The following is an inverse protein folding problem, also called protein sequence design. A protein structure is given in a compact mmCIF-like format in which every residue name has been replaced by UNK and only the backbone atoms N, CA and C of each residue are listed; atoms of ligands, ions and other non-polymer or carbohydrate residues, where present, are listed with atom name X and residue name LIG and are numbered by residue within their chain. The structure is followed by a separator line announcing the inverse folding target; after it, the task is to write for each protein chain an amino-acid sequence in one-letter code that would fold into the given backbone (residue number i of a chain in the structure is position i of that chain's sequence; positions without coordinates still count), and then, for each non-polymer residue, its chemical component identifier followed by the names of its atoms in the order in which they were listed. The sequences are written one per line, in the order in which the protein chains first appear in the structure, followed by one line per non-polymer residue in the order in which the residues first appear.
data_IF_283273480343
#
_entry.id   IF_283273480343
#
_cell.length_a   1.000
_cell.length_b   1.000
_cell.length_c   1.000
_cell.angle_alpha   90.00
_cell.angle_beta   90.00
_cell.angle_gamma   90.00
#
_symmetry.space_group_name_H-M   'P 1'
#
loop_
_entity.id
_entity.type
_entity.pdbx_description
1 polymer ?
#
# COMPACT_ATOMS: atom_id res chain seq x y z
N UNK A 1 15.57 26.18 -19.21
CA UNK A 1 14.95 26.47 -20.32
C UNK A 1 13.51 26.14 -20.95
N UNK A 2 12.48 26.37 -21.83
CA UNK A 2 11.46 25.91 -22.07
C UNK A 2 11.62 24.52 -21.87
N UNK A 3 10.39 23.78 -21.69
CA UNK A 3 10.13 22.53 -21.98
C UNK A 3 9.04 21.79 -22.12
N UNK A 4 8.85 20.82 -22.81
CA UNK A 4 7.42 20.18 -22.97
C UNK A 4 7.54 18.84 -22.04
N UNK A 5 6.48 18.54 -20.94
CA UNK A 5 6.66 17.03 -20.26
C UNK A 5 4.99 16.89 -20.25
N UNK A 6 4.75 15.06 -20.38
CA UNK A 6 3.83 15.00 -20.32
C UNK A 6 3.80 13.66 -19.90
N UNK A 7 3.32 13.25 -18.62
CA UNK A 7 3.53 12.41 -18.22
C UNK A 7 2.24 10.98 -18.59
N UNK A 8 2.50 9.77 -19.15
CA UNK A 8 1.75 8.63 -19.58
C UNK A 8 0.55 8.25 -18.48
N UNK A 9 -0.68 9.37 -18.70
CA UNK A 9 -1.43 9.16 -17.29
C UNK A 9 -3.03 8.73 -18.60
N UNK A 10 -3.86 8.10 -18.09
CA UNK A 10 -4.93 8.04 -18.63
C UNK A 10 -6.18 8.23 -17.56
N UNK A 11 -7.15 8.97 -17.99
CA UNK A 11 -7.98 9.24 -16.95
C UNK A 11 -9.40 8.34 -17.24
N UNK A 12 -9.74 7.71 -16.12
CA UNK A 12 -11.12 7.24 -16.59
C UNK A 12 -12.31 7.79 -16.58
N UNK A 13 -13.42 7.63 -17.40
CA UNK A 13 -14.94 8.06 -17.73
C UNK A 13 -15.38 7.81 -16.38
N UNK A 14 -16.26 9.04 -15.71
CA UNK A 14 -16.79 8.73 -14.51
C UNK A 14 -18.30 8.41 -14.96
N UNK A 15 -18.17 7.15 -14.13
CA UNK A 15 -19.35 6.07 -13.89
C UNK A 15 -20.77 6.17 -13.67
N UNK A 16 -20.28 7.60 -12.25
CA UNK A 16 -21.92 7.86 -11.78
C UNK A 16 -21.31 9.34 -12.07
N UNK A 17 -22.59 10.05 -11.68
CA UNK A 17 -22.97 12.03 -11.84
C UNK A 17 -21.90 12.42 -11.09
N UNK A 18 -22.17 12.00 -9.64
CA UNK A 18 -21.47 12.78 -8.60
C UNK A 18 -19.64 12.19 -8.43
N UNK A 19 -19.22 11.39 -9.01
CA UNK A 19 -18.21 10.42 -8.95
C UNK A 19 -16.81 11.16 -9.21
N UNK A 20 -16.68 12.67 -9.98
CA UNK A 20 -15.37 13.15 -10.54
C UNK A 20 -14.23 12.67 -9.43
N UNK A 21 -14.35 12.75 -8.05
CA UNK A 21 -13.56 12.45 -6.98
C UNK A 21 -12.92 11.19 -7.19
N UNK A 22 -13.81 9.96 -7.25
CA UNK A 22 -13.57 8.53 -7.27
C UNK A 22 -12.70 7.92 -8.23
N UNK A 23 -13.42 9.03 -9.55
CA UNK A 23 -12.70 8.90 -11.37
C UNK A 23 -11.04 9.49 -11.14
N UNK A 24 -11.11 10.62 -10.38
CA UNK A 24 -9.61 11.10 -10.58
C UNK A 24 -8.53 10.23 -9.33
N UNK A 25 -9.60 10.09 -8.36
CA UNK A 25 -8.76 8.70 -7.57
C UNK A 25 -8.57 7.86 -8.10
N UNK A 26 -9.15 6.84 -8.31
CA UNK A 26 -8.71 5.79 -8.98
C UNK A 26 -8.20 5.66 -10.13
N UNK A 27 -8.24 6.48 -11.03
CA UNK A 27 -7.05 6.60 -12.03
C UNK A 27 -5.65 6.66 -11.91
N UNK A 28 -5.09 7.85 -10.82
CA UNK A 28 -4.39 8.31 -10.40
C UNK A 28 -3.80 7.17 -9.75
N UNK A 29 -4.32 6.04 -8.69
CA UNK A 29 -3.75 5.19 -8.02
C UNK A 29 -3.64 4.09 -9.22
N UNK A 30 -4.16 4.06 -10.27
CA UNK A 30 -3.61 3.13 -11.40
C UNK A 30 -2.30 3.54 -11.82
N UNK A 31 -2.17 4.83 -12.52
CA UNK A 31 -0.82 5.94 -12.94
C UNK A 31 0.28 5.12 -11.91
N UNK A 32 0.24 5.11 -10.53
CA UNK A 32 1.55 5.19 -9.36
C UNK A 32 1.66 3.66 -9.22
N UNK A 33 0.45 2.64 -9.43
CA UNK A 33 0.43 0.89 -9.41
C UNK A 33 -0.28 0.86 -10.57
N UNK A 34 0.32 0.27 -11.60
CA UNK A 34 -0.85 -0.19 -12.66
C UNK A 34 -1.15 -1.59 -12.27
N UNK A 35 -0.97 -1.82 -11.24
CA UNK A 35 -1.57 -3.41 -10.74
C UNK A 35 -2.71 -2.96 -9.27
N UNK A 36 -2.89 -1.51 -9.49
CA UNK A 36 -3.92 -0.91 -8.54
C UNK A 36 -5.25 -1.67 -8.53
N UNK A 37 -5.66 -2.34 -7.49
CA UNK A 37 -7.10 -2.66 -7.52
C UNK A 37 -8.39 -1.80 -7.47
N UNK A 38 -7.88 -0.58 -7.47
CA UNK A 38 -8.66 0.61 -7.32
C UNK A 38 -9.70 0.60 -8.14
N UNK A 39 -11.18 0.77 -8.00
CA UNK A 39 -11.76 1.33 -9.32
C UNK A 39 -12.61 2.12 -8.40
N UNK A 40 -13.67 2.92 -9.47
CA UNK A 40 -14.55 4.38 -8.68
C UNK A 40 -15.63 3.69 -7.51
N UNK A 41 -16.02 2.13 -7.97
CA UNK A 41 -17.12 2.12 -6.90
C UNK A 41 -16.05 1.43 -5.49
N UNK A 42 -15.16 0.71 -5.50
CA UNK A 42 -14.58 0.40 -4.46
C UNK A 42 -14.26 1.77 -3.51
N UNK A 43 -13.70 3.16 -3.83
CA UNK A 43 -12.98 3.80 -4.06
C UNK A 43 -14.41 5.10 -3.27
N UNK A 44 -15.66 4.69 -4.17
CA UNK A 44 -16.79 5.16 -3.33
C UNK A 44 -17.55 4.36 -2.37
N UNK A 45 -16.98 2.49 -2.08
CA UNK A 45 -17.47 1.59 -1.04
C UNK A 45 -16.60 2.68 0.09
N UNK A 46 -15.12 2.58 0.05
CA UNK A 46 -14.77 2.87 1.31
C UNK A 46 -14.89 4.19 1.68
N UNK A 47 -15.52 4.69 0.73
CA UNK A 47 -15.85 6.80 1.73
C UNK A 47 -17.23 6.59 2.04
N UNK A 48 -18.21 5.44 1.49
CA UNK A 48 -19.75 5.27 2.41
C UNK A 48 -19.47 4.11 3.28
N UNK A 49 -19.10 3.87 4.45
CA UNK A 49 -18.62 2.64 4.95
C UNK A 49 -20.39 1.86 4.97
N UNK A 50 -20.53 1.00 4.91
CA UNK A 50 -21.59 -0.12 5.11
C UNK A 50 -22.65 0.25 4.06
N UNK A 51 -22.11 0.82 2.64
CA UNK A 51 -22.93 0.89 1.09
C UNK A 51 -21.84 -0.29 0.76
N UNK A 52 -22.65 -1.06 -0.31
CA UNK A 52 -21.65 -1.49 -1.43
C UNK A 52 -21.81 -1.36 -2.70
N UNK A 53 -21.05 -0.24 -3.22
CA UNK A 53 -21.35 1.18 -3.84
C UNK A 53 -20.95 0.05 -5.39
N UNK A 54 -20.24 -0.87 -5.38
CA UNK A 54 -19.77 -2.02 -6.62
C UNK A 54 -21.22 -2.43 -6.63
N UNK A 55 -21.94 -2.96 -5.81
CA UNK A 55 -22.89 -3.94 -6.15
C UNK A 55 -24.42 -2.75 -6.45
N UNK A 56 -24.54 -1.59 -5.82
CA UNK A 56 -25.34 -0.94 -6.23
C UNK A 56 -24.87 0.47 -5.80
N UNK A 57 -25.08 1.57 -7.03
CA UNK A 57 -23.64 2.77 -6.76
C UNK A 57 -24.78 4.25 -6.89
N UNK A 58 -26.41 3.60 -6.94
CA UNK A 58 -27.40 4.85 -6.50
C UNK A 58 -27.17 5.35 -4.97
N UNK A 59 -27.23 4.51 -3.72
CA UNK A 59 -27.28 5.09 -2.63
C UNK A 59 -24.96 5.69 -2.34
N UNK A 60 -24.43 5.84 -3.68
CA UNK A 60 -23.53 6.41 -3.62
C UNK A 60 -22.98 7.60 -4.13
N UNK A 61 -24.11 7.66 -5.24
CA UNK A 61 -23.87 9.01 -6.14
C UNK A 61 -23.66 9.93 -5.35
N UNK A 62 -23.21 10.66 -4.84
CA UNK A 62 -23.30 12.07 -3.85
C UNK A 62 -21.78 11.92 -4.20
N UNK A 63 -21.62 13.72 -4.20
CA UNK A 63 -20.57 14.85 -4.14
C UNK A 63 -20.03 14.33 -2.57
N UNK A 64 -18.50 14.30 -3.04
CA UNK A 64 -17.29 13.91 -2.17
C UNK A 64 -16.38 14.84 -2.19
N UNK A 65 -14.79 14.83 -1.33
CA UNK A 65 -13.83 15.49 -0.77
C UNK A 65 -12.90 14.22 -1.97
N UNK A 66 -11.81 14.96 -2.74
CA UNK A 66 -11.19 14.29 -3.40
C UNK A 66 -9.74 14.13 -2.27
N UNK A 67 -9.08 14.69 -1.94
CA UNK A 67 -7.84 14.61 -0.92
C UNK A 67 -8.43 13.64 0.08
N UNK A 68 -9.71 12.98 0.77
CA UNK A 68 -10.27 11.75 1.54
C UNK A 68 -10.19 10.90 0.64
N UNK A 69 -10.82 11.06 -0.76
CA UNK A 69 -10.60 9.72 -1.77
C UNK A 69 -9.26 9.70 -2.39
N UNK A 70 -8.26 10.11 -2.63
CA UNK A 70 -6.94 10.36 -2.55
C UNK A 70 -6.37 9.41 -1.40
N UNK A 71 -6.54 9.63 -0.30
CA UNK A 71 -6.25 9.22 1.29
C UNK A 71 -6.59 8.05 1.39
N UNK A 72 -7.83 7.00 0.77
CA UNK A 72 -8.04 6.38 0.90
C UNK A 72 -7.16 5.28 -0.30
N UNK A 73 -6.88 5.81 -1.50
CA UNK A 73 -6.20 5.42 -2.60
C UNK A 73 -4.78 5.59 -2.34
N UNK A 74 -3.89 5.97 -0.75
CA UNK A 74 -3.05 6.26 -0.57
C UNK A 74 -2.06 7.36 -1.57
N UNK A 75 -2.42 8.03 -2.14
CA UNK A 75 -2.20 8.59 -3.44
C UNK A 75 -2.18 10.50 -2.86
N UNK A 76 -2.80 10.63 -1.62
CA UNK A 76 -2.77 11.75 -1.36
C UNK A 76 -1.91 12.51 -0.66
N UNK A 77 -0.87 13.46 -0.99
CA UNK A 77 0.31 14.14 -0.53
C UNK A 77 0.19 15.38 0.36
N UNK A 78 -0.26 15.46 1.27
CA UNK A 78 -0.57 16.80 1.85
C UNK A 78 0.33 17.26 2.43
N UNK A 79 -0.44 19.20 2.56
CA UNK A 79 -1.66 19.62 2.57
C UNK A 79 -2.36 19.79 1.62
N UNK A 80 -3.50 20.25 1.38
CA UNK A 80 -4.95 20.62 0.69
C UNK A 80 -4.65 21.92 0.71
N UNK A 81 -4.25 22.63 -0.77
CA UNK A 81 -3.94 23.94 -1.05
C UNK A 81 -5.18 24.47 -1.49
N UNK A 82 -5.54 25.72 -0.75
CA UNK A 82 -6.45 26.83 -1.09
C UNK A 82 -6.13 27.42 -2.05
N UNK A 83 -5.88 26.77 -3.39
CA UNK A 83 -5.21 28.44 -4.63
C UNK A 83 -5.12 27.50 -5.82
N UNK A 84 -4.61 28.08 -6.75
CA UNK A 84 -3.59 27.40 -8.14
C UNK A 84 -2.25 27.76 -7.53
N UNK A 85 -1.64 27.14 -8.02
CA UNK A 85 0.03 26.87 -8.47
C UNK A 85 0.42 27.34 -9.12
N UNK A 86 1.77 28.11 -8.91
CA UNK A 86 2.44 28.65 -10.56
C UNK A 86 2.83 27.52 -11.20
N UNK A 87 3.40 28.28 -12.02
CA UNK A 87 3.94 27.06 -13.11
C UNK A 87 5.22 25.81 -12.86
N UNK A 88 6.32 27.16 -11.99
CA UNK A 88 7.44 26.37 -11.17
C UNK A 88 7.14 25.20 -10.25
N UNK A 89 6.18 25.61 -9.38
CA UNK A 89 5.54 23.84 -8.88
C UNK A 89 4.83 22.75 -9.23
N UNK A 90 3.83 23.57 -10.65
CA UNK A 90 3.58 22.50 -11.74
C UNK A 90 4.47 21.89 -12.22
N UNK A 91 5.53 22.18 -12.86
CA UNK A 91 7.21 21.64 -13.10
C UNK A 91 7.68 21.09 -12.20
N UNK A 92 7.88 21.19 -11.14
CA UNK A 92 8.08 20.71 -10.11
C UNK A 92 8.02 19.14 -9.84
N UNK A 93 6.47 19.09 -9.54
CA UNK A 93 5.54 18.03 -9.05
C UNK A 93 5.84 16.98 -10.56
N UNK A 94 5.11 17.54 -11.99
CA UNK A 94 5.25 16.86 -13.10
C UNK A 94 6.87 16.17 -13.30
N UNK A 95 7.85 17.45 -13.25
CA UNK A 95 9.44 16.77 -13.31
C UNK A 95 9.54 15.30 -12.60
N UNK A 96 9.21 15.36 -11.80
CA UNK A 96 9.11 14.24 -10.53
C UNK A 96 8.52 12.82 -10.81
N UNK A 97 7.43 13.16 -11.62
CA UNK A 97 6.47 11.93 -11.93
C UNK A 97 5.51 11.87 -11.11
N UNK A 98 4.90 13.54 -10.78
CA UNK A 98 3.59 13.76 -9.98
C UNK A 98 2.60 14.03 -10.46
N UNK A 99 1.25 13.72 -10.82
CA UNK A 99 0.03 14.00 -10.97
C UNK A 99 -0.23 15.15 -10.17
N UNK A 100 -1.38 16.24 -10.71
CA UNK A 100 -2.01 16.94 -9.55
C UNK A 100 -3.14 17.06 -10.01
N UNK A 101 -3.94 16.73 -8.77
CA UNK A 101 -5.84 16.93 -8.59
C UNK A 101 -5.59 18.37 -8.41
N UNK A 102 -7.21 18.91 -9.18
CA UNK A 102 -7.26 20.07 -9.23
C UNK A 102 -9.02 20.21 -8.99
N UNK A 103 -9.22 21.26 -8.28
CA UNK A 103 -10.74 21.63 -8.08
C UNK A 103 -11.02 22.32 -9.10
N UNK A 104 -11.71 22.54 -9.72
CA UNK A 104 -12.87 23.22 -10.76
C UNK A 104 -13.68 23.91 -10.35
N UNK A 105 -14.50 25.34 -9.43
CA UNK A 105 -15.36 25.74 -8.64
C UNK A 105 -16.04 26.63 -9.85
N UNK A 106 -17.46 26.04 -10.09
CA UNK A 106 -18.42 26.40 -11.50
C UNK A 106 -19.19 27.93 -10.73
N UNK A 107 -19.23 29.23 -12.14
CA UNK A 107 -19.79 29.92 -11.26
C UNK A 107 -21.31 30.34 -11.01
N UNK A 108 -21.74 28.74 -11.04
CA UNK A 108 -23.33 28.98 -10.77
C UNK A 108 -23.46 28.16 -9.48
N UNK A 109 -22.25 27.21 -8.49
CA UNK A 109 -22.31 26.79 -7.68
C UNK A 109 -21.80 25.19 -8.10
N UNK A 110 -21.13 24.49 -7.17
CA UNK A 110 -20.67 23.25 -7.07
C UNK A 110 -19.06 22.99 -7.40
N UNK A 111 -18.74 22.02 -7.98
CA UNK A 111 -17.45 21.95 -8.12
C UNK A 111 -16.96 20.52 -8.83
N UNK A 112 -15.86 20.66 -9.85
CA UNK A 112 -15.25 19.12 -10.15
C UNK A 112 -13.91 19.07 -10.31
N UNK A 113 -13.73 18.11 -10.10
CA UNK A 113 -12.10 17.31 -9.81
C UNK A 113 -11.84 16.97 -11.39
N UNK A 114 -10.35 17.59 -11.54
CA UNK A 114 -9.65 17.30 -13.08
C UNK A 114 -8.16 17.33 -12.65
N UNK A 115 -7.72 16.30 -13.63
CA UNK A 115 -6.17 16.63 -13.18
C UNK A 115 -4.97 16.73 -14.09
N UNK A 116 -3.73 17.48 -13.79
CA UNK A 116 -2.31 18.12 -14.38
C UNK A 116 -1.65 17.02 -14.53
N UNK A 117 -1.11 16.27 -15.97
CA UNK A 117 -0.73 15.42 -16.00
C UNK A 117 0.46 15.95 -16.48
N UNK A 118 0.99 17.20 -17.00
CA UNK A 118 2.11 17.89 -18.03
C UNK A 118 1.72 19.29 -18.31
N UNK A 119 2.84 19.68 -18.60
CA UNK A 119 3.18 21.07 -19.07
C UNK A 119 3.90 21.27 -20.58
N UNK A 120 3.71 22.65 -20.60
CA UNK A 120 4.29 22.90 -22.27
C UNK A 120 4.59 24.67 -22.40
N UNK A 121 5.83 25.01 -21.63
CA UNK A 121 6.18 26.76 -21.58
C UNK A 121 7.01 26.90 -22.89
N UNK A 122 6.85 26.37 -24.19
CA UNK A 122 8.08 27.11 -25.54
C UNK A 122 7.30 27.94 -25.96
N UNK A 123 6.00 28.36 -25.54
CA UNK A 123 5.44 29.84 -25.58
C UNK A 123 5.70 30.96 -24.82
N UNK A 124 4.45 32.02 -24.59
CA UNK A 124 4.68 33.01 -23.60
C UNK A 124 3.64 33.09 -22.68
N UNK A 125 2.57 32.22 -22.73
CA UNK A 125 1.87 31.57 -21.89
C UNK A 125 1.92 30.16 -22.05
N UNK A 126 2.13 29.42 -20.72
CA UNK A 126 2.36 28.02 -20.71
C UNK A 126 1.07 27.33 -20.86
N UNK A 127 1.07 26.01 -21.23
CA UNK A 127 0.16 25.15 -21.51
C UNK A 127 0.03 24.42 -20.27
N UNK A 128 -1.32 23.99 -19.93
CA UNK A 128 -1.35 22.39 -19.58
C UNK A 128 -1.53 20.90 -20.30
N UNK A 129 -1.41 19.97 -19.43
CA UNK A 129 -2.39 18.79 -20.18
C UNK A 129 -2.46 18.66 -18.93
N UNK A 130 -4.77 18.75 -19.48
CA UNK A 130 -5.72 18.18 -18.41
C UNK A 130 -6.73 17.34 -18.60
N UNK A 131 -6.68 16.47 -17.76
CA UNK A 131 -7.05 15.16 -18.05
C UNK A 131 -8.50 15.02 -17.18
N UNK A 132 -10.00 15.14 -17.91
CA UNK A 132 -11.09 15.40 -17.39
C UNK A 132 -12.31 14.18 -17.08
N UNK A 133 -12.89 13.67 -16.13
CA UNK A 133 -13.37 12.31 -16.29
C UNK A 133 -14.39 12.67 -16.99
N UNK A 134 -15.01 13.76 -17.35
CA UNK A 134 -16.12 13.97 -18.57
C UNK A 134 -16.13 14.54 -19.51
N UNK A 135 -15.18 15.42 -19.79
CA UNK A 135 -14.75 16.10 -21.01
C UNK A 135 -13.56 15.10 -21.46
N UNK A 136 -12.77 14.71 -21.19
CA UNK A 136 -11.79 14.30 -21.60
C UNK A 136 -10.57 14.85 -21.43
N UNK A 137 -9.32 14.07 -22.21
CA UNK A 137 -7.93 15.12 -22.31
C UNK A 137 -8.11 16.63 -23.15
N UNK A 138 -7.46 17.31 -22.49
CA UNK A 138 -7.35 18.45 -23.41
C UNK A 138 -5.87 19.56 -22.67
N UNK A 139 -5.69 20.22 -23.84
CA UNK A 139 -4.35 21.01 -23.66
C UNK A 139 -5.06 22.65 -23.57
N UNK A 140 -4.40 23.25 -22.42
CA UNK A 140 -5.33 24.53 -21.76
C UNK A 140 -4.33 25.31 -21.52
N UNK A 141 -4.68 26.48 -21.96
CA UNK A 141 -3.82 27.66 -21.36
C UNK A 141 -4.30 28.17 -19.89
N UNK A 142 -2.48 28.07 -19.38
CA UNK A 142 -2.80 28.52 -17.87
C UNK A 142 -3.18 29.72 -17.44
N UNK A 143 -3.16 30.91 -17.66
CA UNK A 143 -4.14 31.63 -17.47
C UNK A 143 -5.50 31.33 -17.93
N UNK A 144 -5.87 30.66 -19.08
CA UNK A 144 -7.24 30.64 -19.27
C UNK A 144 -7.86 29.50 -18.11
N UNK A 145 -7.02 28.67 -17.87
CA UNK A 145 -7.61 26.80 -16.71
C UNK A 145 -7.69 27.70 -15.22
N UNK A 146 -6.68 28.68 -14.72
CA UNK A 146 -7.22 29.40 -13.55
C UNK A 146 -8.26 29.95 -13.46
N UNK A 147 -8.68 30.48 -14.73
CA UNK A 147 -10.09 31.63 -14.33
C UNK A 147 -11.64 31.43 -15.19
N UNK A 148 -11.46 30.39 -16.15
CA UNK A 148 -12.08 30.32 -17.36
C UNK A 148 -12.30 28.86 -17.82
N UNK A 149 -11.78 27.89 -17.06
CA UNK A 149 -11.87 26.59 -18.06
C UNK A 149 -13.18 26.30 -17.80
N UNK A 150 -13.46 25.58 -19.44
CA UNK A 150 -14.86 25.35 -20.05
C UNK A 150 -15.90 26.34 -20.36
N UNK A 151 -15.15 28.13 -20.22
CA UNK A 151 -16.22 29.20 -20.29
C UNK A 151 -16.54 29.41 -18.94
N UNK A 152 -16.78 28.82 -17.58
CA UNK A 152 -17.46 29.36 -16.36
C UNK A 152 -17.00 28.80 -15.42
N UNK A 153 -15.72 27.52 -15.40
CA UNK A 153 -15.22 27.28 -14.23
C UNK A 153 -13.34 28.41 -13.72
N UNK A 154 -13.28 28.17 -12.81
CA UNK A 154 -12.47 28.50 -11.99
C UNK A 154 -11.16 27.52 -11.21
N UNK A 155 -9.99 27.56 -11.29
CA UNK A 155 -9.22 26.17 -10.71
C UNK A 155 -9.26 27.11 -8.86
N UNK A 156 -9.85 26.31 -8.15
CA UNK A 156 -9.76 26.82 -7.03
C UNK A 156 -9.06 26.05 -5.80
N UNK A 157 -8.30 24.68 -5.83
CA UNK A 157 -7.44 24.24 -5.28
C UNK A 157 -6.93 23.01 -5.61
N UNK A 158 -5.32 22.57 -5.24
CA UNK A 158 -5.15 22.00 -5.61
C UNK A 158 -4.74 20.74 -4.67
N UNK A 159 -4.63 19.61 -5.30
CA UNK A 159 -4.51 18.52 -4.03
C UNK A 159 -2.92 17.93 -4.92
N UNK A 160 -2.13 18.17 -4.22
CA UNK A 160 -0.57 17.22 -4.49
C UNK A 160 -0.97 15.53 -4.53
N UNK A 161 -0.10 15.03 -4.98
CA UNK A 161 0.19 13.48 -5.06
C UNK A 161 0.96 13.27 -4.57
N UNK A 162 1.23 11.61 -4.99
CA UNK A 162 2.49 10.91 -4.80
C UNK A 162 1.89 9.12 -5.06
N UNK A 163 3.06 9.16 -5.52
CA UNK A 163 3.16 7.38 -5.68
C UNK A 163 2.68 6.82 -4.16
N UNK A 164 2.51 5.17 -4.15
CA UNK A 164 2.16 4.30 -3.31
C UNK A 164 3.63 4.38 -3.03
N UNK A 165 4.53 5.17 -1.92
CA UNK A 165 5.81 5.32 -2.40
C UNK A 165 6.65 6.54 -1.13
N UNK A 166 5.55 7.74 -0.81
CA UNK A 166 6.41 8.48 0.09
C UNK A 166 6.25 8.43 1.61
N UNK A 167 5.25 7.89 1.72
CA UNK A 167 5.17 6.94 3.19
C UNK A 167 5.05 5.64 2.96
N UNK A 168 6.04 5.09 3.67
CA UNK A 168 6.29 3.65 3.14
C UNK A 168 6.65 2.35 3.95
N UNK A 169 5.98 1.34 4.23
CA UNK A 169 6.20 0.33 4.71
C UNK A 169 6.87 -0.36 3.80
N UNK A 170 8.44 -0.38 3.66
CA UNK A 170 9.06 -0.98 2.90
C UNK A 170 9.59 -2.20 2.96
N UNK A 171 9.22 -3.23 1.64
CA UNK A 171 8.78 -4.47 1.07
C UNK A 171 10.25 -4.37 0.73
N UNK A 172 11.22 -5.98 1.31
CA UNK A 172 12.31 -6.19 0.72
C UNK A 172 12.41 -7.31 -0.46
N UNK A 173 12.66 -6.76 -1.33
CA UNK A 173 12.89 -7.28 -2.68
C UNK A 173 13.66 -8.72 -2.62
N UNK A 174 12.69 -9.39 -2.89
CA UNK A 174 13.13 -10.71 -3.37
C UNK A 174 14.93 -11.40 -4.26
N UNK A 175 14.85 -12.09 -3.88
CA UNK A 175 16.43 -12.30 -4.75
C UNK A 175 16.10 -13.45 -5.83
N UNK A 176 16.19 -13.36 -6.72
CA UNK A 176 15.61 -14.26 -8.32
C UNK A 176 16.32 -15.41 -8.04
N UNK A 177 17.84 -15.59 -7.42
CA UNK A 177 17.97 -16.92 -7.30
C UNK A 177 17.07 -17.86 -5.92
N UNK A 178 16.77 -17.13 -5.31
CA UNK A 178 15.68 -17.60 -4.24
C UNK A 178 14.45 -18.12 -4.96
N UNK A 179 13.41 -17.30 -5.37
CA UNK A 179 12.32 -17.70 -6.75
C UNK A 179 12.67 -18.93 -7.47
N UNK A 180 13.74 -18.81 -7.93
CA UNK A 180 14.45 -19.83 -8.93
C UNK A 180 14.56 -21.58 -8.00
N UNK A 181 14.87 -21.13 -6.73
CA UNK A 181 15.20 -22.24 -6.32
C UNK A 181 13.65 -22.74 -5.58
N UNK A 182 13.08 -21.71 -5.15
CA UNK A 182 10.94 -22.38 -4.62
C UNK A 182 10.81 -23.02 -6.37
N UNK A 183 10.68 -22.50 -7.09
CA UNK A 183 10.25 -23.07 -8.38
C UNK A 183 10.62 -23.91 -8.64
N UNK A 184 11.51 -24.67 -8.20
CA UNK A 184 12.22 -26.57 -8.59
C UNK A 184 10.83 -27.30 -7.54
N UNK A 185 10.44 -26.96 -6.41
CA UNK A 185 9.73 -27.59 -5.84
C UNK A 185 8.36 -28.14 -6.17
N UNK A 186 7.97 -29.19 -7.04
CA UNK A 186 7.02 -29.93 -6.88
C UNK A 186 5.84 -30.78 -6.17
N UNK A 187 4.98 -29.44 -5.80
CA UNK A 187 3.98 -29.94 -4.29
C UNK A 187 2.75 -30.95 -5.39
N UNK A 188 2.55 -32.37 -5.08
CA UNK A 188 1.47 -33.09 -6.45
C UNK A 188 0.37 -32.64 -6.30
N UNK A 189 -0.21 -31.57 -5.22
CA UNK A 189 -1.70 -31.13 -5.18
C UNK A 189 -1.38 -29.47 -5.93
N UNK A 190 0.07 -28.80 -5.98
CA UNK A 190 -0.14 -27.07 -6.25
C UNK A 190 0.29 -27.67 -7.81
N UNK A 191 -0.82 -26.80 -8.68
CA UNK A 191 -0.98 -26.63 -10.31
C UNK A 191 0.06 -25.63 -10.42
N UNK A 192 1.25 -26.47 -10.17
CA UNK A 192 2.77 -26.03 -11.30
C UNK A 192 2.87 -24.14 -11.13
N UNK A 193 3.78 -24.10 -10.48
CA UNK A 193 5.13 -23.29 -10.97
C UNK A 193 5.43 -22.07 -12.68
N UNK A 194 3.88 -22.45 -13.41
CA UNK A 194 3.58 -21.33 -14.40
C UNK A 194 3.36 -20.05 -13.81
N UNK A 195 3.07 -19.89 -12.77
CA UNK A 195 3.11 -18.77 -11.41
C UNK A 195 4.54 -17.38 -11.06
N UNK A 196 5.41 -18.81 -10.97
CA UNK A 196 6.33 -18.40 -10.52
C UNK A 196 7.62 -18.19 -11.49
N UNK A 197 7.48 -18.49 -12.76
CA UNK A 197 8.47 -18.13 -14.04
C UNK A 197 7.45 -17.07 -14.23
N UNK A 198 6.63 -16.33 -14.48
CA UNK A 198 5.49 -15.28 -14.77
C UNK A 198 6.02 -14.03 -13.96
N UNK A 199 6.10 -14.64 -12.66
CA UNK A 199 6.15 -13.71 -11.25
C UNK A 199 7.81 -12.90 -11.28
N UNK A 200 8.77 -13.91 -12.32
CA UNK A 200 9.77 -13.22 -12.52
C UNK A 200 10.35 -12.88 -13.73
N UNK A 201 9.32 -12.20 -14.43
CA UNK A 201 9.46 -11.62 -15.59
C UNK A 201 8.83 -10.26 -15.19
N UNK A 202 7.68 -9.91 -14.03
CA UNK A 202 7.34 -8.72 -14.21
C UNK A 202 7.64 -8.35 -12.62
N UNK A 203 8.16 -7.18 -12.91
CA UNK A 203 8.53 -6.23 -11.69
C UNK A 203 7.11 -5.88 -11.13
N UNK A 204 7.09 -5.61 -9.76
CA UNK A 204 6.23 -5.76 -8.35
C UNK A 204 4.49 -6.21 -8.46
N UNK A 205 4.64 -7.49 -8.43
CA UNK A 205 2.90 -8.06 -8.55
C UNK A 205 2.96 -9.30 -7.19
N UNK A 206 2.43 -9.28 -6.33
CA UNK A 206 2.77 -10.20 -5.44
C UNK A 206 3.63 -10.70 -4.68
N UNK A 207 4.91 -11.03 -4.74
CA UNK A 207 6.19 -11.47 -4.22
C UNK A 207 6.69 -10.45 -3.05
N UNK A 208 6.30 -10.95 -2.28
CA UNK A 208 6.50 -10.16 -0.76
C UNK A 208 7.64 -10.73 0.42
N UNK A 209 8.86 -10.53 0.42
CA UNK A 209 10.20 -10.85 0.65
C UNK A 209 10.27 -10.04 2.29
N UNK A 210 10.06 -11.44 3.16
CA UNK A 210 9.96 -10.95 4.50
C UNK A 210 11.55 -11.24 5.14
N UNK A 211 12.42 -10.40 5.81
CA UNK A 211 13.25 -11.34 7.09
C UNK A 211 12.57 -11.74 8.24
N UNK A 212 12.80 -12.78 8.74
CA UNK A 212 12.17 -13.52 9.69
C UNK A 212 13.34 -13.53 10.69
N UNK A 213 12.88 -13.00 12.10
CA UNK A 213 13.67 -12.80 13.40
C UNK A 213 13.22 -13.85 14.50
N UNK A 214 13.83 -14.90 15.28
CA UNK A 214 13.56 -15.28 16.24
C UNK A 214 13.64 -14.29 17.49
N UNK A 215 12.60 -14.93 18.62
CA UNK A 215 13.25 -14.03 20.16
C UNK A 215 12.89 -15.93 20.58
N UNK A 216 13.96 -15.84 21.46
CA UNK A 216 13.92 -17.17 22.54
C UNK A 216 13.43 -16.45 24.13
N UNK A 217 12.78 -17.59 24.90
CA UNK A 217 12.53 -17.17 26.00
C UNK A 217 13.29 -16.20 26.89
N UNK A 218 14.29 -16.92 26.81
CA UNK A 218 15.53 -15.74 27.88
C UNK A 218 15.49 -14.24 27.77
N UNK A 219 15.21 -14.02 26.49
CA UNK A 219 15.20 -12.94 25.80
C UNK A 219 14.16 -11.86 26.33
N UNK A 220 13.04 -12.45 27.02
CA UNK A 220 11.25 -11.87 27.51
C UNK A 220 12.45 -11.67 29.15
N UNK A 221 13.08 -12.45 29.70
CA UNK A 221 13.38 -12.11 30.44
C UNK A 221 14.37 -11.06 30.97
N UNK A 222 15.37 -11.19 30.41
CA UNK A 222 16.16 -9.83 30.62
C UNK A 222 15.96 -8.31 29.39
N UNK A 223 15.72 -7.66 29.94
CA UNK A 223 14.72 -5.92 29.06
C UNK A 223 15.20 -5.61 27.91
N UNK A 224 16.64 -6.02 27.48
CA UNK A 224 17.73 -5.86 26.05
C UNK A 224 18.37 -6.64 25.55
N UNK A 225 17.72 -7.94 24.81
CA UNK A 225 18.65 -8.58 23.87
C UNK A 225 17.14 -8.53 22.90
N UNK A 226 17.68 -8.16 21.35
CA UNK A 226 17.43 -7.93 20.28
C UNK A 226 16.93 -8.97 19.16
N UNK A 227 16.21 -9.68 18.78
CA UNK A 227 15.69 -10.47 18.05
C UNK A 227 16.57 -11.06 17.12
N UNK A 228 16.73 -12.18 16.99
CA UNK A 228 18.12 -12.60 15.94
C UNK A 228 17.68 -12.85 14.73
N UNK A 229 18.31 -12.08 13.79
CA UNK A 229 17.65 -12.15 12.45
C UNK A 229 18.37 -14.17 11.89
N UNK A 230 17.15 -14.73 11.80
CA UNK A 230 17.52 -16.01 11.21
C UNK A 230 16.47 -16.78 10.12
N UNK A 231 16.02 -16.10 9.01
CA UNK A 231 15.55 -16.43 8.07
C UNK A 231 15.12 -15.67 7.01
N UNK A 232 14.15 -16.24 6.27
CA UNK A 232 13.80 -15.38 4.85
C UNK A 232 12.64 -15.87 4.61
N UNK A 233 11.39 -15.32 4.31
CA UNK A 233 10.16 -15.94 3.87
C UNK A 233 9.53 -14.85 2.77
N UNK A 234 9.26 -15.55 1.79
CA UNK A 234 8.96 -15.48 0.63
C UNK A 234 7.02 -15.56 0.87
N UNK A 235 6.12 -14.73 0.41
CA UNK A 235 5.35 -15.14 0.42
C UNK A 235 4.29 -14.76 -1.18
N UNK A 236 3.86 -16.04 -1.69
CA UNK A 236 3.41 -15.69 -3.29
C UNK A 236 1.48 -16.04 -3.02
N UNK A 237 0.88 -15.02 -3.90
CA UNK A 237 -0.47 -15.82 -3.97
C UNK A 237 -0.30 -15.51 -5.66
N UNK A 238 -1.42 -16.64 -6.44
CA UNK A 238 -1.35 -16.99 -7.70
C UNK A 238 -3.12 -17.19 -8.31
N UNK A 239 -3.87 -16.50 -6.90
CA UNK A 239 -5.01 -16.71 -7.11
C UNK A 239 -5.78 -17.74 -6.61
N UNK A 240 -5.26 -18.93 -7.33
CA UNK A 240 -5.94 -20.48 -7.15
C UNK A 240 -4.93 -20.92 -5.82
N UNK A 241 -3.44 -20.54 -5.65
CA UNK A 241 -2.82 -21.10 -4.68
C UNK A 241 -2.15 -19.82 -3.57
N UNK A 242 -1.96 -19.90 -2.14
CA UNK A 242 -1.47 -18.96 -1.37
C UNK A 242 -0.27 -20.37 -1.25
N UNK A 243 1.10 -19.97 -1.53
CA UNK A 243 2.32 -20.61 -0.62
C UNK A 243 3.08 -19.51 -0.04
N UNK A 244 4.12 -20.24 1.05
CA UNK A 244 4.75 -19.37 1.63
C UNK A 244 6.47 -20.38 1.49
N UNK A 245 7.16 -19.68 1.25
CA UNK A 245 9.14 -20.37 0.80
C UNK A 245 9.65 -19.79 2.30
N UNK A 246 10.33 -20.40 2.78
CA UNK A 246 11.02 -20.19 3.55
C UNK A 246 12.75 -20.94 3.32
N UNK A 247 13.45 -19.43 3.80
CA UNK A 247 15.37 -19.35 3.86
C UNK A 247 15.61 -19.48 4.75
N UNK A 248 16.93 -20.03 4.65
CA UNK A 248 17.92 -19.87 6.17
C UNK A 248 18.52 -18.28 5.73
N UNK A 249 17.93 -17.67 4.90
CA UNK A 249 18.36 -16.35 4.61
C UNK A 249 17.80 -15.43 3.29
N UNK A 250 18.57 -14.36 3.06
CA UNK A 250 18.24 -13.49 1.71
C UNK A 250 19.79 -13.87 0.52
N UNK A 251 20.41 -14.59 0.72
CA UNK A 251 21.96 -14.29 0.05
C UNK A 251 21.18 -15.64 -1.63
N UNK A 252 21.75 -15.00 -2.58
CA UNK A 252 21.55 -16.26 -3.71
C UNK A 252 21.88 -17.84 -3.32
N UNK A 253 22.80 -17.88 -1.93
CA UNK A 253 23.60 -19.19 -1.43
C UNK A 253 22.28 -19.93 -0.59
N UNK A 254 21.56 -19.41 -0.03
CA UNK A 254 20.54 -19.04 0.90
C UNK A 254 19.65 -20.58 0.47
N UNK A 255 19.49 -21.68 1.67
CA UNK A 255 18.79 -23.26 1.31
C UNK A 255 17.46 -22.43 1.89
N UNK A 256 16.48 -23.11 0.84
CA UNK A 256 15.17 -23.76 0.67
C UNK A 256 14.69 -25.02 1.96
N UNK A 257 14.28 -24.07 3.53
CA UNK A 257 14.22 -25.10 4.45
C UNK A 257 12.78 -25.35 4.43
N UNK A 258 11.68 -24.61 4.21
CA UNK A 258 10.26 -25.45 4.14
C UNK A 258 9.10 -24.80 3.35
N UNK A 259 8.45 -25.17 2.88
CA UNK A 259 7.20 -24.36 2.15
C UNK A 259 6.11 -24.80 3.04
N UNK A 260 5.15 -23.93 3.16
CA UNK A 260 3.92 -23.98 3.84
C UNK A 260 2.73 -23.97 2.83
N UNK A 261 2.28 -24.41 2.70
CA UNK A 261 1.03 -24.81 1.61
C UNK A 261 -0.24 -25.00 2.47
N UNK A 262 -0.73 -25.21 3.84
CA UNK A 262 -2.07 -24.94 4.84
C UNK A 262 -2.74 -24.21 3.98
N UNK A 263 -4.01 -23.92 3.47
CA UNK A 263 -4.79 -22.81 3.08
C UNK A 263 -5.21 -21.79 4.04
N UNK A 264 -5.44 -22.79 5.56
CA UNK A 264 -6.22 -21.73 6.24
C UNK A 264 -5.28 -20.70 6.92
N UNK A 265 -3.71 -21.39 7.39
CA UNK A 265 -2.63 -20.40 7.55
C UNK A 265 -2.68 -19.82 6.83
N UNK A 266 -2.30 -19.48 5.10
CA UNK A 266 -1.51 -19.07 4.17
C UNK A 266 -2.93 -17.86 4.49
N UNK A 267 -4.24 -18.03 4.12
CA UNK A 267 -5.24 -17.08 4.07
C UNK A 267 -5.08 -16.09 5.33
N UNK A 268 -4.79 -16.68 6.60
CA UNK A 268 -5.00 -15.58 8.15
C UNK A 268 -3.58 -14.75 7.54
N UNK A 269 -2.51 -15.14 7.08
CA UNK A 269 -1.44 -14.80 6.82
C UNK A 269 -1.30 -13.02 5.92
N UNK A 270 -2.24 -13.68 4.79
CA UNK A 270 -2.61 -12.94 3.88
C UNK A 270 -3.67 -11.92 4.37
N UNK A 271 -4.70 -12.06 5.15
CA UNK A 271 -5.60 -10.76 5.50
C UNK A 271 -5.27 -10.46 6.50
N UNK A 272 -3.60 -10.47 7.19
CA UNK A 272 -2.75 -9.73 8.18
C UNK A 272 -2.09 -8.61 7.27
N UNK A 273 -1.34 -9.50 5.84
CA UNK A 273 -0.55 -8.66 5.00
C UNK A 273 -1.68 -7.29 4.34
N UNK A 274 -2.86 -7.81 3.94
CA UNK A 274 -3.51 -6.80 3.51
C UNK A 274 -3.85 -5.53 4.42
N UNK A 275 -3.99 -6.31 5.83
CA UNK A 275 -4.22 -5.00 6.81
C UNK A 275 -3.23 -4.13 6.99
N UNK A 276 -2.01 -4.83 7.08
CA UNK A 276 -0.97 -3.58 7.11
C UNK A 276 -0.66 -3.33 5.65
N UNK A 277 -1.23 -3.46 4.16
CA UNK A 277 -0.99 -2.56 3.15
C UNK A 277 -1.96 -1.49 3.56
N UNK A 278 -3.28 -1.84 3.62
CA UNK A 278 -4.21 -0.99 3.89
C UNK A 278 -4.01 0.40 5.05
N UNK A 279 -2.82 -0.07 6.00
CA UNK A 279 -2.31 0.98 6.90
C UNK A 279 -1.18 1.93 6.68
N UNK A 280 -0.57 1.68 5.59
CA UNK A 280 0.18 2.33 4.93
C UNK A 280 -0.01 4.18 4.06
N UNK A 281 -1.54 4.16 4.36
CA UNK A 281 -1.89 5.57 4.11
C UNK A 281 -2.03 6.34 5.49
N UNK A 282 -1.31 6.08 6.41
CA UNK A 282 -1.72 7.24 7.54
C UNK A 282 -0.58 7.13 8.88
N UNK A 283 0.93 7.13 8.10
CA UNK A 283 2.13 7.30 9.32
C UNK A 283 3.08 8.04 8.24
N UNK A 284 3.16 9.53 8.84
CA UNK A 284 4.79 9.93 8.07
C UNK A 284 6.02 9.12 8.37
N UNK A 285 6.14 8.22 9.32
CA UNK A 285 7.29 7.49 9.68
C UNK A 285 7.53 5.87 8.37
N UNK A 286 8.50 6.22 8.68
CA UNK A 286 8.80 4.60 7.44
C UNK A 286 8.91 3.55 8.23
N UNK A 287 9.03 2.60 8.11
CA UNK A 287 8.42 1.26 8.55
C UNK A 287 9.32 -0.05 7.36
N UNK A 288 9.90 -0.75 7.81
CA UNK A 288 10.54 -2.34 7.36
C UNK A 288 9.49 -3.06 7.77
N UNK A 289 8.97 -4.15 6.66
CA UNK A 289 8.41 -5.25 7.39
C UNK A 289 8.96 -6.23 7.53
N UNK A 290 9.04 -7.13 8.38
CA UNK A 290 9.53 -8.07 9.45
C UNK A 290 8.99 -8.79 10.15
N UNK A 291 9.44 -10.27 10.20
CA UNK A 291 8.08 -11.05 10.54
C UNK A 291 9.35 -11.68 12.33
N UNK A 292 8.35 -11.79 13.26
CA UNK A 292 8.81 -12.00 14.65
C UNK A 292 8.02 -13.76 14.88
N UNK A 293 9.26 -14.16 15.41
CA UNK A 293 8.81 -15.56 15.79
C UNK A 293 8.99 -15.78 17.14
N UNK A 294 8.45 -16.45 18.26
CA UNK A 294 8.50 -16.95 19.16
C UNK A 294 7.95 -18.28 19.47
N UNK A 295 8.51 -19.43 19.05
CA UNK A 295 7.90 -20.79 18.52
C UNK A 295 6.89 -21.61 19.78
N UNK A 296 8.11 -20.83 21.09
CA UNK A 296 7.91 -21.71 22.44
C UNK A 296 6.37 -20.64 22.96
N UNK A 297 6.16 -19.79 22.37
CA UNK A 297 4.84 -19.44 23.01
C UNK A 297 3.74 -19.59 21.53
N UNK A 298 4.06 -19.91 20.86
CA UNK A 298 3.68 -20.30 19.51
C UNK A 298 2.92 -18.34 18.80
N UNK A 299 4.51 -17.73 18.95
CA UNK A 299 3.95 -16.44 18.36
C UNK A 299 4.27 -16.48 16.99
N UNK A 300 3.69 -15.98 16.09
CA UNK A 300 4.21 -15.28 14.75
C UNK A 300 3.39 -13.98 14.65
N UNK A 301 3.92 -12.86 14.51
CA UNK A 301 3.37 -11.46 13.98
C UNK A 301 4.55 -11.31 13.40
N UNK A 302 4.00 -10.04 12.36
CA UNK A 302 4.43 -9.20 11.76
C UNK A 302 5.24 -7.98 12.39
N UNK A 303 6.35 -7.25 12.28
CA UNK A 303 7.00 -5.98 12.76
C UNK A 303 7.66 -4.98 12.00
N UNK A 304 6.33 -4.24 12.32
CA UNK A 304 6.72 -2.72 11.54
C UNK A 304 7.97 -2.60 12.58
N UNK A 305 9.10 -2.35 11.71
CA UNK A 305 10.61 -2.07 12.73
C UNK A 305 10.36 -0.74 12.02
N UNK A 306 10.50 0.45 12.52
CA UNK A 306 11.16 1.64 11.99
C UNK A 306 12.31 1.96 12.61
N UNK A 307 13.42 2.46 11.72
CA UNK A 307 14.88 2.32 11.68
C UNK A 307 15.27 3.39 11.95
N UNK A 308 14.26 4.53 12.32
CA UNK A 308 15.28 5.60 12.94
C UNK A 308 14.72 5.61 14.56
N UNK A 309 13.86 5.00 15.02
CA UNK A 309 13.28 5.17 16.17
C UNK A 309 12.57 4.10 16.45
N UNK A 310 12.87 2.70 16.98
CA UNK A 310 12.73 1.41 17.35
C UNK A 310 10.97 1.57 18.56
N UNK A 311 11.34 2.82 19.32
CA UNK A 311 9.97 2.53 19.97
C UNK A 311 8.65 2.91 19.01
N UNK A 312 8.98 3.20 18.19
CA UNK A 312 7.91 3.52 17.25
C UNK A 312 7.43 1.76 16.52
N UNK A 313 7.83 0.60 16.92
CA UNK A 313 7.69 -0.50 16.45
C UNK A 313 6.29 -1.17 16.67
N UNK A 314 5.38 -1.64 15.53
CA UNK A 314 4.79 -1.95 15.68
C UNK A 314 3.63 -3.60 15.28
N UNK A 315 3.52 -4.47 16.21
CA UNK A 315 3.41 -5.62 16.11
C UNK A 315 1.94 -6.23 15.86
N UNK A 316 1.74 -7.25 14.77
CA UNK A 316 0.50 -7.42 14.45
C UNK A 316 0.64 -8.87 14.25
N UNK A 317 0.22 -9.75 15.75
CA UNK A 317 -0.32 -11.06 15.47
C UNK A 317 -0.76 -11.61 14.41
N UNK A 318 -0.46 -12.90 13.57
CA UNK A 318 -0.63 -13.83 12.87
C UNK A 318 -2.14 -14.89 13.32
N UNK A 319 -1.72 -15.03 14.54
CA UNK A 319 -2.63 -15.68 15.59
C UNK A 319 -2.62 -15.23 16.98
N UNK A 320 -3.90 -16.00 17.42
CA UNK A 320 -3.90 -15.68 18.77
C UNK A 320 -3.13 -16.42 19.51
N UNK A 321 -2.62 -15.37 20.43
CA UNK A 321 -1.16 -15.78 21.30
C UNK A 321 -1.70 -14.82 22.94
N UNK A 322 -1.86 -15.91 23.73
CA UNK A 322 -2.36 -15.53 24.73
C UNK A 322 -3.16 -14.66 24.96
N UNK A 323 -3.12 -13.17 25.42
CA UNK A 323 -3.98 -12.12 25.18
C UNK A 323 -3.97 -11.10 23.89
N UNK A 324 -2.79 -11.52 23.27
CA UNK A 324 -2.40 -11.22 21.53
C UNK A 324 -3.66 -11.90 20.78
N UNK A 325 -4.20 -10.59 20.26
CA UNK A 325 -5.19 -10.96 19.39
C UNK A 325 -5.03 -11.13 17.60
N UNK A 326 -5.56 -11.89 16.99
CA UNK A 326 -4.40 -11.71 15.78
C UNK A 326 -5.09 -10.28 14.96
N UNK A 327 -4.10 -10.11 13.56
CA UNK A 327 -4.98 -8.79 13.30
C UNK A 327 -4.95 -8.02 13.89
N UNK A 328 -4.62 -7.24 15.19
CA UNK A 328 -4.59 -6.35 16.09
C UNK A 328 -3.39 -5.65 15.96
N UNK A 329 -2.78 -4.99 15.83
CA UNK A 329 -2.12 -3.84 16.09
C UNK A 329 -1.35 -3.26 17.76
N UNK A 330 -0.33 -3.93 18.00
CA UNK A 330 0.31 -3.66 19.22
C UNK A 330 1.51 -2.05 19.35
N UNK A 331 1.77 -1.61 19.96
CA UNK A 331 2.83 -0.41 20.28
C UNK A 331 4.21 -1.82 20.73
N UNK A 332 5.09 -1.62 20.54
CA UNK A 332 6.25 -2.15 21.63
C UNK A 332 5.98 -2.66 22.45
N UNK A 333 5.86 -1.86 23.65
CA UNK A 333 5.75 -2.13 24.77
C UNK A 333 4.40 -2.62 25.54
N UNK A 334 3.35 -2.15 25.19
CA UNK A 334 2.37 -2.80 25.42
C UNK A 334 2.40 -4.75 24.79
N UNK A 335 2.97 -5.18 23.25
CA UNK A 335 3.33 -6.56 22.36
C UNK A 335 4.14 -6.84 23.83
N UNK A 336 4.89 -6.78 24.26
CA UNK A 336 5.96 -7.46 24.80
C UNK A 336 5.86 -7.59 26.44
N UNK A 337 4.80 -6.43 26.87
CA UNK A 337 4.41 -6.96 27.99
C UNK A 337 3.29 -7.99 28.23
N UNK A 338 2.70 -8.23 27.02
CA UNK A 338 1.46 -9.35 26.91
C UNK A 338 2.22 -10.67 27.02
N UNK A 339 3.48 -10.61 25.60
CA UNK A 339 4.25 -11.76 25.86
C UNK A 339 4.87 -11.80 27.43
N UNK A 340 5.59 -11.48 28.20
CA UNK A 340 5.68 -11.78 29.83
C UNK A 340 4.80 -12.61 30.03
N UNK A 341 3.76 -11.79 30.27
CA UNK A 341 2.52 -12.35 30.91
C UNK A 341 2.03 -14.14 30.36
N UNK A 342 2.24 -14.23 29.56
CA UNK A 342 2.56 -15.47 28.20
C UNK A 342 3.15 -16.55 29.28
N UNK A 343 4.20 -15.85 29.28
CA UNK A 343 5.49 -16.73 29.67
C UNK A 343 5.20 -16.75 30.75
N UNK A 344 5.39 -16.49 31.86
CA UNK A 344 5.12 -16.68 33.21
C UNK A 344 4.07 -17.67 33.22
N UNK A 345 2.80 -17.49 32.41
CA UNK A 345 1.67 -18.58 32.69
C UNK A 345 2.06 -19.65 32.22
N UNK A 346 2.97 -19.97 30.84
CA UNK A 346 3.76 -21.36 30.58
C UNK A 346 4.49 -21.78 31.71
N UNK A 347 5.40 -21.34 32.57
CA UNK A 347 6.19 -21.66 33.83
C UNK A 347 5.55 -22.97 34.21
N UNK A 348 4.74 -22.83 34.51
CA UNK A 348 3.33 -23.87 35.41
C UNK A 348 3.71 -25.19 34.76
N UNK A 349 3.98 -25.22 33.46
CA UNK A 349 3.74 -26.49 33.02
C UNK A 349 5.24 -26.88 32.26
N UNK A 350 6.34 -26.90 32.78
CA UNK A 350 7.69 -26.97 32.04
C UNK A 350 8.12 -28.48 32.36
N UNK A 351 7.59 -29.17 31.67
CA UNK A 351 7.94 -30.63 32.18
C UNK A 351 8.52 -31.18 30.58
N UNK A 352 9.66 -32.08 30.19
CA UNK A 352 10.08 -31.79 28.86
C UNK A 352 9.52 -33.12 28.21
N UNK A 353 8.79 -33.76 28.67
CA UNK A 353 7.72 -35.10 27.91
C UNK A 353 6.39 -33.99 27.65
N UNK A 354 6.22 -33.28 28.09
CA UNK A 354 4.55 -32.91 27.67
C UNK A 354 4.81 -31.89 26.50
N UNK A 355 3.86 -32.18 25.42
CA UNK A 355 3.84 -31.32 24.37
C UNK A 355 2.61 -31.16 24.21
N UNK A 356 2.29 -29.17 24.29
CA UNK A 356 1.40 -27.94 24.84
C UNK A 356 1.48 -27.12 24.17
#
# INVERSE_FOLDING_TARGET
MASNKELKFSMQRQVQDNWCWAANAASISIFYDNHSGWTQCLVATDVFPGKSCCVNAAPCNEPWYLDEALQITSNFNAPLIYSPINLAEIKAQVDNGRLIGTRIGWSGGGGHFVSIYGYNDIGQDPFLYIADPIYGNSFVKLSSFNTSYQNNGRWTHTYYTQQNGDAMIKFSKVNKALLEKAATVKLKMASSIKGLEALSNNNEGEILGQEVYFLNLSTLTNELETPLKGGYRVFTDNGSEKLIYEFDGNEPSSTLQQVIHDNNFNKVYQKSLNKIKSKQTNTDENYVLRVLRLPELKLEAFWLHNDQNSEFDQYIPVFNTGKLKANMVYPKLKFFNLLRVAEQQRKKYDDPLLGG
#
